data_IF_589828071271
#
_entry.id   IF_589828071271
#
_cell.length_a   1.000
_cell.length_b   1.000
_cell.length_c   1.000
_cell.angle_alpha   90.00
_cell.angle_beta   90.00
_cell.angle_gamma   90.00
#
_symmetry.space_group_name_H-M   'P 1'
#
loop_
_entity.id
_entity.type
_entity.pdbx_description
1 polymer ?
#
# COMPACT_ATOMS: atom_id res chain seq x y z
N UNK A 1 57.05 9.72 31.15
CA UNK A 1 56.93 9.77 29.65
C UNK A 1 55.95 10.18 29.24
N UNK A 2 56.12 11.18 27.71
CA UNK A 2 54.79 11.86 27.19
C UNK A 2 54.22 11.10 26.08
N UNK A 3 52.82 11.40 26.59
CA UNK A 3 51.76 11.02 25.25
C UNK A 3 51.87 12.02 24.29
N UNK A 4 52.16 11.68 23.17
CA UNK A 4 51.92 12.10 22.11
C UNK A 4 51.02 12.33 21.07
N UNK A 5 49.11 12.79 21.25
CA UNK A 5 48.69 12.94 20.56
C UNK A 5 48.94 13.25 19.19
N UNK A 6 48.63 12.81 17.86
CA UNK A 6 48.77 13.08 16.47
C UNK A 6 47.28 13.55 16.38
N UNK A 7 46.56 14.27 15.60
CA UNK A 7 45.26 14.71 15.37
C UNK A 7 45.42 14.51 13.92
N UNK A 8 44.62 14.34 12.75
CA UNK A 8 44.78 13.77 11.35
C UNK A 8 44.10 15.20 10.97
N UNK A 9 43.95 16.08 9.96
CA UNK A 9 43.28 16.75 9.69
C UNK A 9 42.40 16.22 8.59
N UNK A 10 41.00 16.32 8.65
CA UNK A 10 39.62 16.12 7.55
C UNK A 10 39.46 17.13 6.62
N UNK A 11 40.25 17.26 5.42
CA UNK A 11 39.83 18.06 4.15
C UNK A 11 38.74 18.50 3.78
N UNK A 12 37.17 19.74 3.84
CA UNK A 12 36.34 19.40 3.37
C UNK A 12 36.02 19.75 1.67
N UNK A 13 36.11 18.49 1.22
CA UNK A 13 36.43 19.04 -0.39
C UNK A 13 35.25 17.86 -1.14
N UNK A 14 34.29 18.49 -1.26
CA UNK A 14 32.99 18.29 -1.96
C UNK A 14 33.50 18.61 -3.45
N UNK A 15 33.35 17.77 -4.13
CA UNK A 15 32.91 18.10 -5.51
C UNK A 15 32.93 16.63 -6.59
N UNK A 16 33.24 15.46 -5.85
CA UNK A 16 32.84 14.30 -6.57
C UNK A 16 31.37 13.81 -7.07
N UNK A 17 30.72 14.38 -6.11
CA UNK A 17 29.22 14.01 -6.73
C UNK A 17 27.99 14.53 -7.80
N UNK A 18 29.14 15.30 -8.80
CA UNK A 18 28.29 15.50 -9.99
C UNK A 18 28.69 14.86 -11.28
N UNK A 19 29.87 14.90 -11.44
CA UNK A 19 30.20 13.60 -12.58
C UNK A 19 29.69 12.21 -12.51
N UNK A 20 29.33 11.65 -11.53
CA UNK A 20 28.55 9.93 -11.62
C UNK A 20 27.19 10.79 -12.18
N UNK A 21 26.55 11.62 -11.58
CA UNK A 21 25.46 11.27 -11.85
C UNK A 21 24.97 12.15 -13.33
N UNK A 22 26.16 12.71 -13.96
CA UNK A 22 25.73 13.06 -15.05
C UNK A 22 26.40 11.57 -16.10
N UNK A 23 27.18 10.64 -16.10
CA UNK A 23 27.25 9.87 -16.32
C UNK A 23 26.36 8.90 -16.64
N UNK A 24 25.30 9.14 -15.80
CA UNK A 24 24.31 8.00 -15.43
C UNK A 24 23.69 8.40 -16.62
N UNK A 25 23.10 9.64 -16.32
CA UNK A 25 22.04 10.65 -17.05
C UNK A 25 21.96 9.89 -18.73
N UNK A 26 23.46 9.78 -19.40
CA UNK A 26 23.99 9.62 -20.72
C UNK A 26 23.53 8.38 -20.58
N UNK A 27 23.62 7.12 -19.90
CA UNK A 27 23.72 6.11 -20.25
C UNK A 27 22.13 5.11 -20.43
N UNK A 28 20.99 6.10 -19.62
CA UNK A 28 19.77 5.80 -20.17
C UNK A 28 19.03 6.29 -21.50
N UNK A 29 19.45 7.72 -22.10
CA UNK A 29 19.00 7.85 -23.32
C UNK A 29 19.85 6.85 -24.54
N UNK A 30 21.27 7.00 -24.45
CA UNK A 30 21.48 5.83 -25.36
C UNK A 30 20.71 4.67 -26.01
N UNK A 31 19.61 3.82 -25.41
CA UNK A 31 18.86 2.15 -25.67
C UNK A 31 17.80 2.57 -25.79
N UNK A 32 17.33 2.98 -26.72
CA UNK A 32 16.17 3.21 -27.11
C UNK A 32 15.79 2.84 -28.85
N UNK A 33 16.15 1.63 -29.41
CA UNK A 33 15.80 1.61 -30.70
C UNK A 33 14.67 0.72 -30.01
N UNK A 34 13.36 0.78 -31.04
CA UNK A 34 12.24 0.31 -31.36
C UNK A 34 12.05 -0.73 -32.00
N UNK A 35 12.48 -1.70 -31.74
CA UNK A 35 12.37 -2.98 -33.05
C UNK A 35 12.98 -4.26 -32.75
N UNK A 36 13.29 -4.49 -31.42
CA UNK A 36 14.30 -5.63 -31.49
C UNK A 36 13.47 -7.06 -31.12
N UNK A 37 13.03 -7.56 -31.04
CA UNK A 37 12.67 -9.06 -30.34
C UNK A 37 13.04 -10.10 -30.09
N UNK A 38 13.97 -9.71 -28.79
CA UNK A 38 15.33 -10.48 -28.38
C UNK A 38 14.67 -11.61 -28.36
N UNK A 39 15.28 -12.97 -29.14
CA UNK A 39 16.03 -14.21 -28.29
C UNK A 39 17.26 -13.79 -27.49
N UNK A 40 16.74 -14.07 -25.98
CA UNK A 40 17.36 -14.33 -25.30
C UNK A 40 18.73 -15.84 -24.86
N UNK A 41 20.02 -15.69 -25.59
CA UNK A 41 20.84 -16.27 -25.33
C UNK A 41 21.46 -16.08 -24.01
N UNK A 42 21.10 -16.90 -23.21
CA UNK A 42 22.05 -16.67 -22.06
C UNK A 42 23.28 -17.65 -22.08
N UNK A 43 24.69 -16.56 -22.34
CA UNK A 43 25.85 -16.72 -22.17
C UNK A 43 26.70 -17.23 -20.80
N UNK A 44 27.36 -17.73 -20.19
CA UNK A 44 27.53 -17.62 -18.87
C UNK A 44 28.75 -16.80 -18.72
N UNK A 45 29.01 -16.03 -18.01
CA UNK A 45 29.86 -14.77 -17.26
C UNK A 45 29.36 -14.45 -16.42
N UNK A 46 30.05 -14.74 -14.97
CA UNK A 46 30.26 -14.29 -14.01
C UNK A 46 29.79 -12.30 -13.47
N UNK A 47 28.77 -12.01 -14.05
CA UNK A 47 28.37 -10.75 -13.68
C UNK A 47 27.55 -10.54 -12.22
N UNK A 48 27.23 -9.78 -11.73
CA UNK A 48 27.22 -10.11 -10.00
C UNK A 48 25.83 -8.84 -10.30
N UNK A 49 24.68 -10.01 -10.52
CA UNK A 49 23.39 -9.51 -10.92
C UNK A 49 23.20 -8.65 -10.27
N UNK A 50 23.12 -7.60 -11.02
CA UNK A 50 22.61 -6.05 -10.33
C UNK A 50 21.17 -5.82 -10.21
N UNK A 51 20.85 -6.73 -8.73
CA UNK A 51 19.54 -6.35 -7.75
C UNK A 51 19.40 -5.29 -7.49
N UNK A 52 20.07 -4.42 -7.10
CA UNK A 52 19.86 -2.86 -6.55
C UNK A 52 18.84 -1.96 -6.59
N UNK A 53 18.54 -1.90 -8.08
CA UNK A 53 16.96 -0.89 -8.16
C UNK A 53 15.76 -0.87 -7.82
N UNK A 54 15.22 -1.73 -7.73
CA UNK A 54 13.82 -1.77 -6.66
C UNK A 54 13.94 -2.16 -5.59
N UNK A 55 14.77 -2.74 -5.04
CA UNK A 55 15.00 -3.02 -3.91
C UNK A 55 14.72 -2.19 -3.13
N UNK A 56 15.88 -1.11 -3.32
CA UNK A 56 16.31 0.18 -2.89
C UNK A 56 15.08 1.50 -3.07
N UNK A 57 14.45 1.39 -3.71
CA UNK A 57 12.78 2.58 -3.77
C UNK A 57 11.64 1.92 -2.88
N UNK A 58 11.92 0.42 -2.61
CA UNK A 58 10.75 0.15 -1.46
C UNK A 58 10.87 0.11 -0.28
N UNK A 59 12.68 0.10 -0.09
CA UNK A 59 12.77 0.46 1.33
C UNK A 59 12.76 2.03 1.65
N UNK A 60 12.93 3.19 0.88
CA UNK A 60 12.28 4.59 1.05
C UNK A 60 11.41 5.05 1.12
N UNK A 61 10.14 3.77 1.23
CA UNK A 61 8.67 4.13 0.63
C UNK A 61 7.98 3.43 2.28
N UNK A 62 9.00 3.24 3.43
CA UNK A 62 8.74 2.25 4.76
C UNK A 62 7.17 3.21 5.26
N UNK A 63 7.22 4.24 5.12
CA UNK A 63 5.84 4.89 5.59
C UNK A 63 4.38 5.06 4.85
N UNK A 64 4.34 4.76 3.44
CA UNK A 64 3.63 5.35 2.63
C UNK A 64 2.92 3.33 2.42
N UNK A 65 3.37 2.68 2.92
CA UNK A 65 2.70 1.15 2.14
C UNK A 65 1.93 0.93 2.99
N UNK A 66 0.71 0.52 1.64
CA UNK A 66 -0.62 0.34 2.39
C UNK A 66 -0.69 -1.92 3.45
N UNK A 67 -1.16 -2.07 4.22
CA UNK A 67 -0.32 -3.23 4.69
C UNK A 67 -1.08 -4.16 3.57
N UNK A 68 -1.82 -3.91 2.83
CA UNK A 68 -1.91 -5.51 1.99
C UNK A 68 -1.01 -5.39 1.00
N UNK A 69 -1.12 -4.17 0.65
CA UNK A 69 0.39 -3.92 -0.81
C UNK A 69 1.67 -4.64 -0.04
N UNK A 70 2.10 -4.26 1.54
CA UNK A 70 3.27 -4.46 1.80
C UNK A 70 3.35 -6.57 1.95
N UNK A 71 1.89 -6.97 2.22
CA UNK A 71 1.81 -8.14 2.20
C UNK A 71 1.75 -8.93 0.81
N UNK A 72 1.33 -8.45 -0.13
CA UNK A 72 1.39 -9.19 -1.54
C UNK A 72 2.71 -8.93 -2.19
N UNK A 73 3.65 -7.71 -1.27
CA UNK A 73 5.26 -7.59 -1.81
C UNK A 73 5.64 -8.80 -1.37
N UNK A 74 5.60 -8.81 -0.19
CA UNK A 74 6.21 -9.85 0.89
C UNK A 74 6.44 -11.19 0.16
N UNK A 75 5.03 -12.17 -0.23
CA UNK A 75 4.51 -13.20 -0.75
C UNK A 75 5.65 -13.62 -2.00
N UNK A 76 6.03 -12.29 -2.80
CA UNK A 76 5.84 -12.24 -4.27
C UNK A 76 7.67 -12.45 -3.57
N UNK A 77 8.09 -11.54 -3.12
CA UNK A 77 9.73 -11.87 -2.90
C UNK A 77 10.16 -13.11 -2.11
N UNK A 78 9.01 -13.85 -1.31
CA UNK A 78 9.35 -15.23 -0.79
C UNK A 78 9.41 -15.93 -1.85
N UNK A 79 8.47 -15.82 -2.90
CA UNK A 79 8.36 -17.24 -4.18
C UNK A 79 9.49 -16.40 -5.05
N UNK A 80 10.08 -15.57 -5.58
CA UNK A 80 11.13 -15.29 -6.29
C UNK A 80 12.45 -15.85 -5.62
N UNK A 81 12.86 -15.83 -4.19
CA UNK A 81 13.65 -16.16 -3.17
C UNK A 81 13.55 -17.86 -2.95
N UNK A 82 12.26 -18.52 -3.27
CA UNK A 82 12.51 -20.10 -3.57
C UNK A 82 12.77 -20.40 -4.78
N UNK A 83 12.37 -19.67 -6.08
CA UNK A 83 12.56 -19.79 -7.25
C UNK A 83 14.59 -20.05 -7.25
N UNK A 84 14.95 -18.92 -6.92
CA UNK A 84 16.48 -18.36 -6.49
C UNK A 84 17.20 -19.77 -6.16
N UNK A 85 16.55 -19.98 -4.65
CA UNK A 85 16.94 -21.19 -3.93
C UNK A 85 16.91 -22.72 -5.09
N UNK A 86 16.39 -23.07 -5.94
CA UNK A 86 16.14 -24.03 -6.91
C UNK A 86 14.67 -24.88 -6.69
N UNK A 87 13.64 -23.77 -5.89
CA UNK A 87 12.52 -24.67 -5.80
C UNK A 87 12.51 -25.67 -5.18
N UNK A 88 12.53 -25.46 -3.67
CA UNK A 88 12.69 -26.47 -3.01
C UNK A 88 10.69 -27.06 -2.69
N UNK A 89 10.43 -27.93 -2.58
CA UNK A 89 9.21 -28.95 -2.27
C UNK A 89 8.67 -28.34 -0.85
N UNK A 90 7.35 -27.48 -1.21
CA UNK A 90 6.41 -27.02 0.20
C UNK A 90 6.61 -27.87 1.02
N UNK A 91 6.54 -29.31 1.04
CA UNK A 91 6.24 -30.04 2.17
C UNK A 91 7.74 -29.87 3.08
N UNK A 92 8.98 -30.04 2.35
CA UNK A 92 10.32 -29.93 3.09
C UNK A 92 10.29 -29.03 3.53
N UNK A 93 9.82 -27.51 2.85
CA UNK A 93 10.18 -26.42 3.37
C UNK A 93 9.08 -26.20 4.80
N UNK A 94 7.83 -26.81 5.28
CA UNK A 94 7.05 -26.75 5.79
C UNK A 94 7.35 -27.83 7.16
N UNK A 95 8.32 -28.42 6.81
CA UNK A 95 8.78 -29.38 7.94
C UNK A 95 9.96 -28.70 9.03
N UNK A 96 11.28 -27.85 7.87
CA UNK A 96 11.82 -26.89 8.39
C UNK A 96 11.45 -25.93 9.06
N UNK A 97 10.35 -25.68 8.80
CA UNK A 97 10.03 -24.57 9.41
C UNK A 97 8.53 -24.46 10.29
N UNK A 98 8.68 -25.57 10.57
CA UNK A 98 7.49 -26.08 11.27
C UNK A 98 5.83 -26.00 10.95
N UNK A 99 5.79 -25.52 9.63
CA UNK A 99 4.34 -25.41 9.60
C UNK A 99 3.57 -26.77 9.00
N UNK A 100 2.30 -26.51 8.93
CA UNK A 100 1.84 -27.51 7.46
C UNK A 100 1.73 -27.11 5.97
N UNK A 101 1.69 -27.60 5.37
CA UNK A 101 1.75 -27.79 3.66
C UNK A 101 0.63 -26.73 3.14
N UNK A 102 -0.39 -26.88 3.91
CA UNK A 102 -1.47 -25.69 3.54
C UNK A 102 -1.24 -24.44 4.29
N UNK A 103 -0.37 -24.06 5.25
CA UNK A 103 -0.23 -22.67 5.85
C UNK A 103 1.24 -22.60 5.24
N UNK A 104 2.18 -22.97 4.65
CA UNK A 104 2.82 -22.62 3.96
C UNK A 104 2.52 -22.14 2.32
N UNK A 105 1.86 -22.76 1.92
CA UNK A 105 0.94 -22.53 1.01
C UNK A 105 0.12 -20.87 0.80
N UNK A 106 -0.34 -21.16 1.79
CA UNK A 106 -0.91 -19.26 1.89
C UNK A 106 -0.40 -18.25 2.29
N UNK A 107 0.97 -18.67 2.62
CA UNK A 107 2.10 -17.82 3.22
C UNK A 107 2.67 -17.75 1.73
N UNK A 108 2.87 -18.30 0.87
CA UNK A 108 3.52 -17.82 -0.53
C UNK A 108 2.45 -17.53 -1.38
N UNK A 109 1.44 -17.64 -0.95
CA UNK A 109 -0.14 -16.63 -1.48
C UNK A 109 -0.39 -15.31 -1.40
N UNK A 110 0.28 -14.73 -0.41
CA UNK A 110 0.42 -13.58 0.03
C UNK A 110 -1.02 -13.86 0.72
N UNK A 111 -1.65 -15.16 1.48
CA UNK A 111 -2.93 -15.24 2.21
C UNK A 111 -2.61 -15.30 3.37
N UNK A 112 -1.45 -15.75 4.38
CA UNK A 112 -1.18 -15.34 5.35
C UNK A 112 -0.23 -15.07 5.60
N UNK A 113 -0.05 -13.94 6.72
CA UNK A 113 1.33 -13.60 7.51
C UNK A 113 2.04 -14.03 8.09
N UNK A 114 3.33 -14.61 8.17
CA UNK A 114 4.08 -15.55 8.87
C UNK A 114 4.63 -15.26 10.09
N UNK A 115 4.64 -15.30 11.60
CA UNK A 115 5.19 -15.14 12.48
C UNK A 115 6.58 -14.82 12.39
N UNK A 116 7.35 -13.86 13.15
CA UNK A 116 8.57 -13.21 12.51
C UNK A 116 9.57 -14.29 12.55
N UNK A 117 9.99 -15.35 13.29
CA UNK A 117 10.38 -16.55 13.58
C UNK A 117 10.24 -17.43 12.40
N UNK A 118 9.13 -17.43 12.40
CA UNK A 118 8.91 -18.31 10.88
C UNK A 118 9.46 -17.57 9.46
N UNK A 119 9.49 -16.32 9.35
CA UNK A 119 10.16 -15.67 8.40
C UNK A 119 11.49 -15.78 8.39
N UNK A 120 12.17 -15.81 9.38
CA UNK A 120 13.50 -15.84 9.81
C UNK A 120 14.11 -17.42 9.44
N UNK A 121 13.25 -18.18 9.88
CA UNK A 121 13.60 -19.88 9.22
C UNK A 121 13.71 -19.93 7.98
N UNK A 122 12.52 -19.19 7.21
CA UNK A 122 12.30 -19.00 5.99
C UNK A 122 13.57 -18.55 5.45
N UNK A 123 14.04 -17.73 5.68
CA UNK A 123 15.26 -16.76 5.03
C UNK A 123 16.20 -17.78 5.42
N UNK A 124 16.46 -18.45 5.98
CA UNK A 124 17.79 -19.36 6.66
C UNK A 124 17.46 -20.63 5.18
N UNK A 125 16.52 -20.88 5.16
CA UNK A 125 16.50 -22.39 4.42
C UNK A 125 16.31 -22.05 3.20
N UNK A 126 16.14 -20.40 2.70
CA UNK A 126 16.01 -20.33 1.64
C UNK A 126 17.38 -19.48 0.81
N UNK A 127 18.35 -19.86 1.79
CA UNK A 127 19.90 -19.41 1.62
C UNK A 127 20.00 -18.16 1.08
N UNK A 128 18.69 -17.16 1.83
CA UNK A 128 18.47 -16.13 1.89
C UNK A 128 19.81 -15.10 3.20
N UNK A 129 20.52 -14.13 2.33
CA UNK A 129 21.80 -13.33 3.04
C UNK A 129 20.64 -12.63 3.73
N UNK A 130 21.46 -12.27 5.44
CA UNK A 130 21.21 -11.69 6.48
C UNK A 130 20.96 -10.16 6.13
N UNK A 131 21.93 -9.46 5.60
CA UNK A 131 21.53 -8.28 4.72
C UNK A 131 20.30 -7.98 3.83
N UNK A 132 19.99 -8.71 3.00
CA UNK A 132 18.40 -8.63 2.10
C UNK A 132 17.60 -8.95 3.40
N UNK A 133 17.35 -10.25 4.22
CA UNK A 133 16.04 -9.98 5.22
C UNK A 133 16.24 -9.05 6.27
N UNK A 134 17.32 -8.56 6.68
CA UNK A 134 16.85 -6.84 7.46
C UNK A 134 16.72 -5.87 6.47
N UNK A 135 17.08 -5.51 5.43
CA UNK A 135 16.80 -4.74 4.59
C UNK A 135 15.59 -4.72 3.34
N UNK A 136 15.06 -5.86 3.10
CA UNK A 136 13.97 -5.99 2.17
C UNK A 136 12.68 -7.04 2.76
N UNK A 137 13.05 -7.79 3.66
CA UNK A 137 12.58 -8.86 4.19
C UNK A 137 11.54 -8.16 5.25
N UNK A 138 12.18 -8.02 6.74
CA UNK A 138 11.84 -7.49 7.66
C UNK A 138 10.99 -6.21 8.08
N UNK A 139 11.22 -5.45 6.92
CA UNK A 139 10.18 -3.92 6.35
C UNK A 139 9.26 -3.97 5.86
N UNK A 140 8.90 -4.89 4.89
CA UNK A 140 8.01 -5.54 4.32
C UNK A 140 6.67 -6.03 5.41
N UNK A 141 7.48 -7.05 6.27
CA UNK A 141 6.66 -8.13 7.07
C UNK A 141 6.27 -7.01 8.41
N UNK A 142 6.80 -5.52 8.76
CA UNK A 142 6.37 -4.73 9.63
C UNK A 142 5.92 -3.97 8.85
N UNK A 143 5.38 -3.36 7.96
CA UNK A 143 4.86 -3.16 7.07
C UNK A 143 3.51 -3.57 7.06
N UNK A 144 3.53 -4.85 6.55
CA UNK A 144 2.08 -5.52 6.48
C UNK A 144 1.78 -6.33 7.95
N UNK A 145 2.06 -5.91 9.31
CA UNK A 145 1.49 -6.45 10.43
C UNK A 145 1.74 -5.39 11.26
N UNK A 146 1.41 -4.52 10.37
CA UNK A 146 0.66 -2.93 10.92
C UNK A 146 -0.48 -3.25 11.11
N UNK A 147 -1.39 -2.88 11.99
CA UNK A 147 -2.90 -3.56 12.38
C UNK A 147 -3.55 -1.78 11.57
N UNK A 148 -4.48 -2.29 10.34
CA UNK A 148 -5.42 -1.54 10.08
C UNK A 148 -5.71 -0.19 11.02
N UNK A 149 -5.66 1.06 11.42
CA UNK A 149 -6.04 1.63 12.49
C UNK A 149 -7.55 1.25 12.70
N UNK A 150 -8.07 0.60 13.01
CA UNK A 150 -9.32 0.35 12.82
C UNK A 150 -10.08 1.74 12.98
N UNK A 151 -10.88 2.00 11.97
CA UNK A 151 -11.80 2.75 12.16
C UNK A 151 -12.02 3.50 13.22
N UNK A 152 -11.64 4.78 13.84
CA UNK A 152 -11.57 5.18 14.93
C UNK A 152 -13.43 4.91 14.72
N UNK A 153 -14.10 4.10 15.78
CA UNK A 153 -15.32 3.65 15.43
C UNK A 153 -15.89 5.45 15.96
N UNK A 154 -16.06 5.70 14.40
CA UNK A 154 -17.35 7.01 14.50
C UNK A 154 -18.02 7.24 15.95
N UNK A 155 -17.74 8.13 16.74
CA UNK A 155 -18.08 8.20 17.99
C UNK A 155 -19.66 7.85 17.87
N UNK A 156 -20.24 6.71 17.98
CA UNK A 156 -22.01 6.57 17.52
C UNK A 156 -22.56 7.77 18.57
N UNK A 157 -22.70 8.80 17.95
CA UNK A 157 -23.61 9.87 18.71
C UNK A 157 -24.45 9.21 19.84
N UNK A 158 -24.38 8.79 20.40
CA UNK A 158 -25.29 7.89 21.14
C UNK A 158 -26.56 8.58 21.13
N UNK A 159 -27.81 7.78 20.32
CA UNK A 159 -28.77 7.92 20.01
C UNK A 159 -29.53 7.27 21.08
N UNK A 160 -29.34 7.83 22.56
CA UNK A 160 -30.66 7.92 23.24
C UNK A 160 -31.41 8.28 22.43
N UNK A 161 -32.95 7.46 22.77
CA UNK A 161 -34.20 7.34 21.80
C UNK A 161 -33.86 9.04 21.66
N UNK A 162 -33.74 9.06 20.31
CA UNK A 162 -34.10 10.35 19.61
C UNK A 162 -35.35 10.78 19.53
N UNK A 163 -35.76 11.32 19.96
CA UNK A 163 -37.22 12.63 19.88
C UNK A 163 -36.58 12.82 18.72
N UNK A 164 -37.60 12.61 17.73
CA UNK A 164 -37.65 12.76 16.16
C UNK A 164 -37.04 14.50 15.89
N UNK A 165 -35.65 13.89 15.41
CA UNK A 165 -35.00 15.59 14.76
C UNK A 165 -36.85 16.56 14.88
N UNK A 166 -37.25 17.98 14.45
CA UNK A 166 -38.07 18.39 14.05
C UNK A 166 -37.77 18.43 12.30
N UNK A 167 -39.15 18.06 12.06
CA UNK A 167 -39.57 18.26 10.27
C UNK A 167 -38.55 19.09 9.26
N UNK A 168 -38.16 19.83 10.21
CA UNK A 168 -37.29 21.58 9.55
C UNK A 168 -36.30 21.52 9.19
N UNK A 169 -35.48 20.29 9.46
CA UNK A 169 -33.97 19.99 8.87
C UNK A 169 -33.08 19.37 8.20
N UNK A 170 -34.01 18.64 8.00
CA UNK A 170 -33.70 17.16 6.36
C UNK A 170 -34.72 17.45 5.65
N UNK A 171 -33.85 17.15 4.66
CA UNK A 171 -34.72 17.53 2.99
C UNK A 171 -34.64 15.67 2.39
N UNK A 172 -35.20 15.40 1.10
CA UNK A 172 -34.55 14.43 0.65
C UNK A 172 -34.18 14.91 -0.78
N UNK A 173 -32.98 13.99 -1.16
CA UNK A 173 -32.03 14.46 -2.46
C UNK A 173 -33.23 13.65 -3.31
N UNK A 174 -33.42 14.67 -4.70
CA UNK A 174 -33.82 14.30 -6.24
C UNK A 174 -33.10 13.50 -6.67
N UNK A 175 -31.66 13.24 -6.57
CA UNK A 175 -30.93 12.62 -7.12
C UNK A 175 -31.03 10.82 -7.10
N UNK A 176 -30.25 10.43 -5.54
CA UNK A 176 -30.24 9.68 -5.11
C UNK A 176 -31.27 9.01 -3.87
N UNK A 177 -32.32 10.09 -3.65
CA UNK A 177 -33.44 10.00 -3.03
C UNK A 177 -32.93 9.67 -1.28
N UNK A 178 -31.88 9.99 -1.00
CA UNK A 178 -31.16 9.81 0.03
C UNK A 178 -32.18 10.52 0.87
N UNK A 179 -32.31 10.57 2.37
CA UNK A 179 -32.28 11.62 3.13
C UNK A 179 -30.96 12.60 3.69
N UNK A 180 -30.72 13.84 3.59
CA UNK A 180 -30.09 14.67 4.34
C UNK A 180 -30.26 15.49 4.72
N UNK A 181 -29.04 16.11 5.99
CA UNK A 181 -29.76 17.09 7.30
C UNK A 181 -28.78 18.17 6.21
N UNK A 182 -29.64 19.27 7.13
CA UNK A 182 -29.67 20.59 6.07
C UNK A 182 -27.73 21.39 5.92
N UNK A 183 -27.45 20.88 7.46
CA UNK A 183 -25.75 20.84 7.64
C UNK A 183 -24.92 20.40 6.76
N UNK A 184 -25.30 19.46 5.93
CA UNK A 184 -24.32 18.12 5.20
C UNK A 184 -24.98 18.62 3.72
N UNK A 185 -25.73 19.40 3.16
CA UNK A 185 -26.10 19.82 2.24
C UNK A 185 -24.67 19.79 0.89
N UNK A 186 -24.00 20.79 1.46
CA UNK A 186 -22.53 21.44 0.86
C UNK A 186 -21.94 19.91 0.13
N UNK A 187 -21.61 19.34 1.20
CA UNK A 187 -20.59 17.99 1.23
C UNK A 187 -21.18 16.71 0.13
N UNK A 188 -22.72 17.11 0.30
CA UNK A 188 -23.49 15.61 -0.26
C UNK A 188 -23.37 16.46 -2.37
N UNK A 189 -23.85 17.56 -2.46
CA UNK A 189 -23.55 17.81 -3.45
C UNK A 189 -22.30 17.67 -4.34
N UNK A 190 -21.32 17.75 -3.74
CA UNK A 190 -19.66 18.05 -4.16
C UNK A 190 -19.32 16.29 -4.06
N UNK A 191 -20.24 15.86 -3.32
CA UNK A 191 -19.77 13.96 -4.18
C UNK A 191 -20.38 13.84 -5.31
N UNK A 192 -21.85 14.79 -5.42
CA UNK A 192 -22.66 13.89 -7.12
C UNK A 192 -21.71 14.60 -8.26
N UNK A 193 -21.16 16.14 -7.97
CA UNK A 193 -20.55 16.19 -8.48
C UNK A 193 -18.77 15.66 -8.98
N UNK A 194 -18.48 14.84 -7.74
CA UNK A 194 -17.14 13.91 -7.98
C UNK A 194 -17.67 12.80 -8.71
N UNK A 195 -18.54 12.04 -9.00
CA UNK A 195 -19.20 10.89 -8.88
C UNK A 195 -19.38 11.21 -11.00
N UNK A 196 -19.12 12.45 -11.51
CA UNK A 196 -19.53 12.58 -13.12
C UNK A 196 -20.83 12.80 -13.27
N UNK A 197 -21.98 13.01 -12.29
CA UNK A 197 -23.26 12.69 -12.35
C UNK A 197 -23.57 14.69 -12.78
N UNK A 198 -23.10 14.63 -14.26
CA UNK A 198 -23.27 16.23 -14.68
C UNK A 198 -25.20 16.60 -15.13
N UNK A 199 -25.95 15.23 -14.79
CA UNK A 199 -27.66 15.86 -15.47
C UNK A 199 -27.65 16.68 -13.78
N UNK A 200 -27.73 17.22 -13.12
CA UNK A 200 -28.49 18.28 -12.52
C UNK A 200 -28.70 19.54 -13.06
N UNK A 201 -29.88 19.84 -12.98
CA UNK A 201 -30.11 20.84 -13.50
C UNK A 201 -30.25 22.22 -12.20
N UNK A 202 -29.27 22.74 -11.71
CA UNK A 202 -29.04 23.82 -11.04
C UNK A 202 -30.34 24.66 -10.24
N UNK A 203 -31.31 24.74 -11.65
CA UNK A 203 -32.69 25.64 -10.93
C UNK A 203 -33.84 24.75 -10.13
N UNK A 204 -33.19 23.69 -9.68
CA UNK A 204 -34.04 22.81 -9.17
C UNK A 204 -33.76 22.57 -7.52
N UNK A 205 -32.62 23.82 -7.27
CA UNK A 205 -32.49 23.71 -5.51
C UNK A 205 -33.76 24.65 -4.95
N UNK A 206 -33.95 25.74 -5.68
CA UNK A 206 -34.69 26.46 -5.06
C UNK A 206 -36.31 26.07 -4.53
N UNK A 207 -36.65 24.66 -4.87
CA UNK A 207 -38.35 24.09 -4.07
C UNK A 207 -37.72 22.75 -3.25
N UNK A 208 -36.94 23.38 -2.23
CA UNK A 208 -36.92 21.94 -1.31
C UNK A 208 -38.28 22.47 -0.29
N UNK A 209 -39.13 21.60 -0.26
CA UNK A 209 -40.26 21.59 0.34
C UNK A 209 -40.16 20.63 1.83
N UNK A 210 -40.18 21.61 2.74
CA UNK A 210 -40.27 21.01 4.01
C UNK A 210 -42.07 20.08 4.31
N UNK A 211 -41.31 18.88 4.90
CA UNK A 211 -41.81 17.69 4.96
C UNK A 211 -43.18 17.64 5.38
N UNK A 212 -43.41 18.80 6.86
CA UNK A 212 -44.42 19.33 7.48
C UNK A 212 -45.71 19.54 6.35
N UNK A 213 -45.68 19.76 5.04
CA UNK A 213 -46.33 20.29 4.22
C UNK A 213 -47.37 19.17 3.55
N UNK A 214 -46.91 17.85 3.54
CA UNK A 214 -47.77 16.98 2.68
C UNK A 214 -49.34 17.45 3.63
N UNK A 215 -50.30 17.52 3.28
CA UNK A 215 -51.71 17.45 3.61
C UNK A 215 -52.20 15.82 3.24
N UNK A 216 -52.85 15.33 4.52
CA UNK A 216 -53.21 13.90 4.50
C UNK A 216 -54.39 13.89 3.38
N UNK A 217 -54.01 12.69 2.74
CA UNK A 217 -54.83 12.69 1.13
C UNK A 217 -55.99 12.07 2.36
N UNK A 218 -57.22 12.44 2.53
CA UNK A 218 -58.59 11.89 2.83
C UNK A 218 -59.02 10.71 2.10
N UNK A 219 -59.35 9.98 2.50
CA UNK A 219 -59.69 8.66 1.44
C UNK A 219 -61.28 9.05 1.77
N UNK A 220 -61.86 9.50 0.51
CA UNK A 220 -63.20 9.62 0.26
C UNK A 220 -63.53 8.28 0.24
N UNK A 221 -64.94 7.96 1.42
CA UNK A 221 -65.79 6.49 1.60
C UNK A 221 -66.79 6.38 0.11
#
# INVERSE_FOLDING_TARGET
MAFVRRTVPVDPGDFATSQLARQYQNSIAANRSPGDIYNITINGGAEKAQLPSFVAAIAATKDALEPDLAQQKLSQVLAEARVKAGKPKLRTLARAVTYSESMLSRVFNGRLLPTRDKLEALAEQLDVDMSTFTTVWLPLWEAANRKPAKPKPAVAQTEGPAEPPPASECFVCAACKGWIRLIDAPGHIEWHTSLGQEQFPIASVTHLRPVGQQKPKTALR
#
